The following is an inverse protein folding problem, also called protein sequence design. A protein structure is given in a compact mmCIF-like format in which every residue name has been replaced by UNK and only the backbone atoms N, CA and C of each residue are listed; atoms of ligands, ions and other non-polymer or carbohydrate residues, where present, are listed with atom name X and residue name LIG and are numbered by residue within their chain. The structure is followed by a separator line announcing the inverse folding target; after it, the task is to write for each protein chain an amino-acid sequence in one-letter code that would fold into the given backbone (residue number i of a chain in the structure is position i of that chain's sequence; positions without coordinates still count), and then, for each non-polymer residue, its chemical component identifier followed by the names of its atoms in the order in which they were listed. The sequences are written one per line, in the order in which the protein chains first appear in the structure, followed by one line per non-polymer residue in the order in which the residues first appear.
data_IF_340618662109
#
_entry.id   IF_340618662109
#
_cell.length_a   1.000
_cell.length_b   1.000
_cell.length_c   1.000
_cell.angle_alpha   90.00
_cell.angle_beta   90.00
_cell.angle_gamma   90.00
#
_symmetry.space_group_name_H-M   'P 1'
#
loop_
_entity.id
_entity.type
_entity.pdbx_description
1 polymer ?
#
# COMPACT_ATOMS: atom_id res chain seq x y z
N UNK A 1 -12.35 -4.49 -17.06
CA UNK A 1 -11.55 -2.94 -17.32
C UNK A 1 -11.04 -3.37 -16.68
N UNK A 2 -9.82 -2.28 -17.64
CA UNK A 2 -8.62 -1.61 -17.19
C UNK A 2 -9.18 -0.18 -16.44
N UNK A 3 -8.04 -0.42 -15.08
CA UNK A 3 -8.45 0.72 -14.58
C UNK A 3 -7.07 1.63 -14.61
N UNK A 4 -7.34 3.31 -14.55
CA UNK A 4 -6.52 4.33 -14.94
C UNK A 4 -5.79 4.81 -13.54
N UNK A 5 -4.99 5.28 -13.19
CA UNK A 5 -4.29 6.44 -12.39
C UNK A 5 -4.06 7.77 -13.60
N UNK A 6 -5.06 8.71 -13.62
CA UNK A 6 -4.71 9.85 -14.17
C UNK A 6 -3.87 10.86 -12.82
N UNK A 7 -2.12 11.29 -13.45
CA UNK A 7 -1.66 12.16 -12.79
C UNK A 7 -1.31 13.37 -13.07
N UNK A 8 -1.08 14.00 -12.17
CA UNK A 8 -0.40 15.53 -12.61
C UNK A 8 0.80 16.11 -12.34
N UNK A 9 1.70 16.24 -13.29
CA UNK A 9 2.71 16.51 -12.86
C UNK A 9 3.56 17.31 -11.98
N UNK A 10 3.19 18.85 -12.02
CA UNK A 10 3.22 20.30 -11.20
C UNK A 10 2.87 19.81 -10.10
N UNK A 11 3.34 19.94 -8.91
CA UNK A 11 2.78 19.36 -7.49
C UNK A 11 2.51 18.03 -7.25
N UNK A 12 2.49 17.57 -8.27
CA UNK A 12 3.01 15.50 -7.94
C UNK A 12 3.49 14.92 -8.02
N UNK A 13 4.10 14.96 -9.27
CA UNK A 13 5.37 14.47 -9.86
C UNK A 13 6.41 15.31 -9.47
N UNK A 14 6.41 16.49 -9.96
CA UNK A 14 7.46 17.09 -9.00
C UNK A 14 7.15 18.21 -8.68
N UNK A 15 7.71 18.75 -7.58
CA UNK A 15 7.46 20.05 -6.92
C UNK A 15 7.16 21.31 -7.74
N UNK A 16 6.26 21.92 -7.38
CA UNK A 16 6.03 23.25 -8.35
C UNK A 16 6.32 24.90 -7.84
N UNK A 17 6.96 25.07 -8.90
CA UNK A 17 8.58 26.26 -8.03
C UNK A 17 7.51 27.38 -8.15
N UNK A 18 8.47 28.49 -7.40
CA UNK A 18 7.99 29.69 -7.37
C UNK A 18 7.62 30.25 -8.67
N UNK A 19 6.61 30.42 -9.28
CA UNK A 19 5.98 31.20 -10.42
C UNK A 19 5.38 29.99 -11.55
N UNK A 20 5.01 29.05 -10.84
CA UNK A 20 4.13 27.80 -11.89
C UNK A 20 4.40 27.33 -12.78
N UNK A 21 5.90 27.64 -13.16
CA UNK A 21 6.48 27.13 -14.49
C UNK A 21 7.56 26.55 -14.28
N UNK A 22 8.38 24.84 -14.74
CA UNK A 22 9.29 24.47 -15.03
C UNK A 22 10.10 24.73 -16.25
N UNK A 23 10.46 26.01 -16.32
CA UNK A 23 11.50 26.26 -17.60
C UNK A 23 13.01 25.81 -17.74
N UNK A 24 13.51 25.26 -16.32
CA UNK A 24 14.97 25.48 -16.39
C UNK A 24 14.89 24.30 -15.27
N UNK A 25 16.49 23.18 -15.72
CA UNK A 25 16.89 22.07 -14.97
C UNK A 25 16.79 22.61 -12.88
N UNK A 26 17.10 23.72 -12.90
CA UNK A 26 16.90 24.48 -11.57
C UNK A 26 15.85 24.16 -10.43
N UNK A 27 15.14 24.52 -11.79
CA UNK A 27 13.32 24.59 -10.92
C UNK A 27 13.14 22.98 -10.64
N UNK A 28 13.72 21.62 -11.61
CA UNK A 28 13.05 20.80 -11.53
C UNK A 28 13.37 19.89 -10.05
N UNK A 29 12.45 19.98 -9.00
CA UNK A 29 12.73 18.79 -8.05
C UNK A 29 11.57 17.76 -7.85
N UNK A 30 12.09 16.40 -7.69
CA UNK A 30 11.02 15.67 -7.52
C UNK A 30 10.43 15.28 -6.31
N UNK A 31 9.06 15.27 -6.59
CA UNK A 31 8.46 15.01 -5.62
C UNK A 31 9.02 13.39 -3.99
N UNK A 32 8.95 13.87 -3.01
CA UNK A 32 10.05 12.74 -1.74
C UNK A 32 9.01 11.77 -1.99
N UNK A 33 10.04 10.18 -2.03
CA UNK A 33 9.86 9.28 -2.24
C UNK A 33 8.85 8.23 -3.42
N UNK A 34 8.92 9.53 -4.22
CA UNK A 34 7.75 9.53 -5.47
C UNK A 34 8.28 8.06 -6.21
N UNK A 35 9.23 7.66 -6.54
CA UNK A 35 10.50 6.75 -7.16
C UNK A 35 10.10 5.71 -6.84
N UNK A 36 10.15 5.21 -5.71
CA UNK A 36 10.32 3.93 -4.89
C UNK A 36 8.51 4.08 -4.38
N UNK A 37 7.52 4.81 -4.70
CA UNK A 37 6.05 4.33 -4.49
C UNK A 37 5.66 4.09 -5.96
N UNK A 38 5.40 4.95 -6.88
CA UNK A 38 5.26 5.18 -7.97
C UNK A 38 5.83 3.86 -8.98
N UNK A 39 6.75 3.50 -8.91
CA UNK A 39 7.66 2.28 -9.44
C UNK A 39 6.64 1.28 -8.76
N UNK A 40 6.32 0.76 -6.97
CA UNK A 40 5.47 -0.30 -6.97
C UNK A 40 4.00 -0.05 -7.28
N UNK A 41 3.50 1.38 -7.87
CA UNK A 41 2.29 1.15 -8.50
C UNK A 41 2.35 0.42 -10.06
N UNK A 42 3.39 1.00 -10.76
CA UNK A 42 3.51 0.42 -11.88
C UNK A 42 3.82 -1.00 -12.07
N UNK A 43 4.60 -1.35 -10.96
CA UNK A 43 4.84 -2.89 -10.96
C UNK A 43 4.29 -3.44 -10.53
N UNK A 44 3.32 -3.68 -9.60
CA UNK A 44 2.49 -4.39 -8.44
C UNK A 44 1.25 -4.09 -8.66
N UNK A 45 0.81 -2.88 -8.75
CA UNK A 45 -0.70 -2.56 -9.36
C UNK A 45 -1.64 -2.67 -10.83
N UNK A 46 -2.38 -3.09 -11.25
CA UNK A 46 -3.04 -3.21 -12.71
C UNK A 46 -3.42 -2.27 -12.73
N UNK A 47 -2.61 -0.92 -12.83
CA UNK A 47 -3.30 0.20 -13.51
C UNK A 47 -2.18 0.73 -14.52
N UNK A 48 -3.08 1.84 -15.49
CA UNK A 48 -2.81 2.27 -17.01
C UNK A 48 -2.42 3.50 -16.20
N UNK A 49 -1.28 3.97 -16.27
CA UNK A 49 -0.80 5.55 -15.80
C UNK A 49 -0.75 6.25 -17.14
N UNK A 50 -1.34 7.67 -17.04
CA UNK A 50 -1.57 8.80 -17.90
C UNK A 50 -0.99 9.86 -17.15
N UNK A 51 -0.32 10.83 -17.26
CA UNK A 51 0.10 12.02 -17.37
C UNK A 51 -0.82 12.76 -18.00
N UNK A 52 -1.48 14.04 -16.95
CA UNK A 52 -2.70 15.04 -17.09
C UNK A 52 -2.30 16.44 -16.79
N UNK A 53 -1.57 17.27 -17.45
CA UNK A 53 -0.94 18.55 -16.70
C UNK A 53 -1.26 20.44 -17.14
N UNK A 54 -1.82 21.30 -16.96
CA UNK A 54 -2.24 22.33 -17.66
C UNK A 54 -0.79 23.06 -17.55
N UNK A 55 -0.37 23.53 -18.62
CA UNK A 55 0.99 24.40 -19.02
C UNK A 55 0.37 25.53 -19.23
N UNK A 56 -0.16 26.42 -18.97
CA UNK A 56 -0.68 27.83 -18.79
C UNK A 56 0.54 28.71 -20.05
N UNK A 57 -0.09 28.89 -20.85
CA UNK A 57 1.11 29.44 -22.27
C UNK A 57 1.97 28.65 -22.75
N UNK A 58 1.93 27.14 -22.67
CA UNK A 58 3.39 26.60 -23.10
C UNK A 58 2.78 27.27 -24.73
N UNK A 59 4.30 27.25 -25.42
CA UNK A 59 4.41 27.75 -27.14
C UNK A 59 4.41 29.36 -26.99
N UNK A 60 3.84 29.91 -26.04
CA UNK A 60 4.34 31.72 -26.19
C UNK A 60 5.58 32.08 -25.51
N UNK A 61 5.41 33.75 -26.16
CA UNK A 61 6.32 34.08 -25.20
C UNK A 61 6.90 34.15 -23.95
N UNK A 62 5.85 33.73 -23.42
CA UNK A 62 5.98 33.77 -21.58
C UNK A 62 6.26 32.50 -21.30
N UNK A 63 5.79 31.88 -21.64
CA UNK A 63 6.29 30.25 -21.58
C UNK A 63 6.76 29.39 -22.79
N UNK A 64 8.02 29.49 -23.46
CA UNK A 64 8.92 28.84 -25.15
C UNK A 64 8.81 27.43 -24.80
N UNK A 65 8.20 26.85 -25.77
CA UNK A 65 8.45 25.23 -25.80
C UNK A 65 9.92 24.84 -25.63
N UNK A 66 11.17 25.83 -25.81
CA UNK A 66 12.51 25.61 -26.24
C UNK A 66 12.93 25.07 -24.56
N UNK A 67 12.40 26.20 -23.59
CA UNK A 67 12.51 25.85 -22.34
C UNK A 67 12.00 24.79 -21.61
N UNK A 68 10.38 24.53 -22.04
CA UNK A 68 9.82 23.06 -21.22
C UNK A 68 10.35 21.91 -21.60
N UNK A 69 10.62 21.75 -23.10
CA UNK A 69 10.73 20.50 -23.99
C UNK A 69 11.91 19.60 -22.77
N UNK A 70 13.18 20.40 -22.77
CA UNK A 70 13.79 19.71 -21.88
C UNK A 70 14.41 19.24 -21.45
N UNK A 71 13.29 19.63 -20.14
CA UNK A 71 13.26 19.47 -18.88
C UNK A 71 11.75 18.30 -18.28
N UNK A 72 10.99 18.78 -19.35
CA UNK A 72 9.99 17.68 -19.53
C UNK A 72 10.32 16.28 -19.66
N UNK A 73 11.53 16.23 -21.19
CA UNK A 73 11.73 14.79 -21.43
C UNK A 73 12.65 14.65 -20.84
N UNK A 74 13.71 14.77 -19.72
CA UNK A 74 14.50 14.71 -18.89
C UNK A 74 13.70 13.66 -17.96
N UNK A 75 12.78 14.47 -17.53
CA UNK A 75 11.47 13.97 -16.45
C UNK A 75 10.99 12.79 -17.10
N UNK A 76 10.67 12.86 -18.13
CA UNK A 76 10.17 11.53 -18.36
C UNK A 76 11.53 10.28 -18.68
N UNK A 77 12.35 10.24 -19.40
CA UNK A 77 13.76 9.83 -19.36
C UNK A 77 13.61 9.33 -17.84
N UNK A 78 13.98 9.68 -16.85
CA UNK A 78 13.88 9.30 -15.65
C UNK A 78 13.40 8.74 -15.40
N UNK A 79 11.67 9.14 -14.92
CA UNK A 79 10.91 8.04 -14.73
C UNK A 79 10.68 6.10 -15.20
N UNK A 80 11.15 6.79 -16.48
CA UNK A 80 11.53 5.06 -17.73
C UNK A 80 12.05 4.73 -17.23
N UNK A 81 13.62 5.35 -16.72
CA UNK A 81 14.78 4.47 -16.41
C UNK A 81 14.62 3.95 -15.07
N UNK A 82 13.42 4.16 -13.89
CA UNK A 82 13.22 3.79 -12.78
C UNK A 82 11.96 2.64 -13.37
N UNK A 83 11.54 2.36 -14.18
CA UNK A 83 10.42 1.31 -14.89
C UNK A 83 9.41 2.17 -14.71
N UNK A 84 9.03 3.20 -14.78
CA UNK A 84 7.68 4.06 -14.58
C UNK A 84 7.48 4.82 -16.24
N UNK A 85 6.50 4.11 -17.16
CA UNK A 85 5.99 4.31 -18.14
C UNK A 85 4.50 4.96 -17.95
N UNK A 86 4.34 5.99 -18.96
CA UNK A 86 2.98 6.48 -19.05
C UNK A 86 1.79 5.88 -20.50
N UNK A 87 0.93 5.79 -20.70
CA UNK A 87 0.46 5.36 -21.89
C UNK A 87 -0.09 6.45 -22.79
N UNK A 88 0.18 7.22 -21.84
CA UNK A 88 -0.49 8.67 -22.35
C UNK A 88 0.33 10.25 -21.69
N UNK A 89 0.81 11.13 -22.42
CA UNK A 89 1.21 12.54 -21.82
C UNK A 89 0.21 13.35 -22.66
N UNK A 90 -0.52 13.97 -21.48
CA UNK A 90 -1.75 14.98 -21.94
C UNK A 90 -1.81 16.53 -21.43
N UNK A 91 -1.15 16.95 -22.35
CA UNK A 91 -0.87 18.90 -22.13
C UNK A 91 -1.68 19.39 -22.31
N UNK A 92 -2.40 20.07 -21.53
CA UNK A 92 -2.96 21.68 -22.18
C UNK A 92 -2.29 22.37 -21.85
N UNK A 93 -2.40 23.51 -23.40
CA UNK A 93 -1.24 24.80 -23.25
C UNK A 93 -1.98 25.55 -23.11
N UNK A 94 -3.35 26.10 -22.57
CA UNK A 94 -4.41 27.00 -22.91
C UNK A 94 -4.15 28.00 -21.34
N UNK A 95 -4.43 29.47 -21.42
CA UNK A 95 -4.76 29.93 -20.06
C UNK A 95 -6.24 29.74 -19.66
N UNK A 96 -6.08 29.55 -18.27
CA UNK A 96 -7.65 29.90 -17.27
C UNK A 96 -8.53 30.79 -18.22
N UNK A 97 -8.25 32.14 -18.22
CA UNK A 97 -8.93 32.60 -18.94
C UNK A 97 -9.79 32.01 -20.08
N UNK A 98 -9.09 31.19 -20.90
CA UNK A 98 -9.77 30.73 -22.28
C UNK A 98 -10.81 29.90 -22.14
N UNK A 99 -10.56 29.25 -21.08
CA UNK A 99 -12.52 28.23 -20.72
C UNK A 99 -12.41 26.91 -21.49
N UNK A 100 -11.13 26.54 -21.97
CA UNK A 100 -11.21 25.27 -22.77
C UNK A 100 -11.36 24.33 -22.33
N UNK A 101 -12.31 23.20 -22.97
CA UNK A 101 -12.77 21.67 -22.34
C UNK A 101 -11.84 21.33 -22.36
N UNK A 102 -11.00 21.16 -22.89
CA UNK A 102 -8.93 20.51 -22.53
C UNK A 102 -8.41 20.83 -21.41
N UNK A 103 -8.69 22.19 -21.19
CA UNK A 103 -8.08 22.26 -19.47
C UNK A 103 -8.55 21.95 -18.29
N UNK A 104 -8.13 21.18 -17.38
CA UNK A 104 -8.44 20.46 -16.45
C UNK A 104 -9.43 21.98 -15.29
N UNK A 105 -10.46 21.22 -14.73
CA UNK A 105 -11.34 20.29 -14.91
C UNK A 105 -12.13 19.70 -15.96
N UNK A 106 -11.95 20.23 -17.21
CA UNK A 106 -12.51 19.60 -18.18
C UNK A 106 -12.19 18.38 -18.77
N UNK A 107 -12.58 17.30 -19.39
CA UNK A 107 -12.34 16.28 -19.71
C UNK A 107 -11.73 15.92 -21.43
N UNK A 108 -11.70 16.91 -21.85
CA UNK A 108 -11.61 17.58 -23.53
C UNK A 108 -10.40 16.49 -23.87
N UNK A 109 -9.32 16.19 -23.28
CA UNK A 109 -8.22 15.61 -23.58
C UNK A 109 -8.36 13.79 -23.44
N UNK A 110 -9.05 14.39 -22.44
CA UNK A 110 -9.67 12.51 -22.44
C UNK A 110 -10.88 11.66 -22.48
N UNK A 111 -11.51 11.65 -23.64
CA UNK A 111 -12.02 11.26 -24.26
C UNK A 111 -12.24 9.91 -24.96
N UNK A 112 -10.89 9.51 -24.87
CA UNK A 112 -10.75 7.88 -24.92
C UNK A 112 -11.04 6.73 -24.06
N UNK A 113 -11.07 7.85 -23.15
CA UNK A 113 -11.10 7.02 -21.41
C UNK A 113 -12.52 6.75 -20.85
N UNK A 114 -13.36 7.09 -22.01
CA UNK A 114 -14.69 7.49 -21.78
C UNK A 114 -15.68 6.57 -22.48
N UNK A 115 -14.91 5.71 -23.24
CA UNK A 115 -16.34 5.01 -23.96
C UNK A 115 -16.33 3.80 -23.80
N UNK A 116 -15.98 3.59 -22.57
CA UNK A 116 -16.46 1.79 -21.50
C UNK A 116 -15.57 1.17 -21.68
N UNK A 117 -14.35 1.38 -22.23
CA UNK A 117 -13.63 0.35 -22.13
C UNK A 117 -12.65 0.25 -20.55
N UNK A 118 -12.56 1.42 -20.06
CA UNK A 118 -11.77 1.88 -18.66
C UNK A 118 -12.65 1.20 -18.02
N UNK A 119 -12.61 0.88 -16.01
CA UNK A 119 -13.51 1.21 -14.70
C UNK A 119 -13.14 2.50 -14.12
N UNK A 120 -13.82 3.20 -14.99
CA UNK A 120 -13.37 4.40 -14.04
C UNK A 120 -13.95 5.04 -12.45
N UNK A 121 -14.74 3.72 -12.36
CA UNK A 121 -15.46 3.83 -10.91
C UNK A 121 -14.26 3.51 -9.49
N UNK A 122 -13.50 2.63 -10.57
CA UNK A 122 -12.39 2.22 -9.25
C UNK A 122 -10.88 2.71 -9.97
N UNK A 123 -10.75 4.00 -10.68
CA UNK A 123 -9.57 4.73 -11.35
C UNK A 123 -9.57 5.69 -10.19
N UNK A 124 -8.49 6.29 -10.78
CA UNK A 124 -8.45 7.67 -9.38
C UNK A 124 -7.51 8.96 -10.46
N UNK A 125 -7.71 10.23 -9.84
CA UNK A 125 -7.36 10.89 -10.23
C UNK A 125 -6.29 11.80 -9.07
N UNK A 126 -5.06 11.97 -8.98
CA UNK A 126 -4.02 12.20 -8.37
C UNK A 126 -3.61 13.35 -8.67
N UNK A 127 -3.45 14.16 -7.71
CA UNK A 127 -3.38 15.73 -7.88
C UNK A 127 -3.43 16.52 -6.70
N UNK A 128 -2.39 17.87 -6.57
CA UNK A 128 -1.95 18.48 -5.47
C UNK A 128 -3.53 19.86 -5.35
N UNK A 129 -4.27 19.82 -6.69
CA UNK A 129 -5.28 21.05 -6.84
C UNK A 129 -6.10 20.33 -6.37
N UNK A 130 -7.56 21.52 -6.52
CA UNK A 130 -8.82 20.91 -6.21
C UNK A 130 -9.50 20.76 -7.81
N UNK A 131 -8.64 21.28 -8.71
CA UNK A 131 -8.89 21.07 -9.91
C UNK A 131 -9.05 19.90 -10.34
N UNK A 132 -8.12 18.98 -9.69
CA UNK A 132 -8.09 17.63 -9.90
C UNK A 132 -8.80 16.88 -9.13
N UNK A 133 -9.15 16.88 -8.11
CA UNK A 133 -10.93 16.42 -7.85
C UNK A 133 -11.87 16.81 -8.56
N UNK A 134 -11.81 17.70 -8.66
CA UNK A 134 -13.03 18.41 -9.98
C UNK A 134 -13.04 17.19 -11.01
N UNK A 135 -11.62 17.28 -11.73
CA UNK A 135 -11.58 16.46 -12.95
C UNK A 135 -11.94 14.95 -12.58
N UNK A 136 -11.64 14.37 -11.34
CA UNK A 136 -11.98 13.18 -10.81
C UNK A 136 -13.63 13.33 -10.80
N UNK A 137 -14.26 13.99 -10.26
CA UNK A 137 -16.01 14.05 -10.43
C UNK A 137 -16.42 13.93 -11.98
N UNK A 138 -15.80 15.19 -12.41
CA UNK A 138 -16.43 14.76 -14.12
C UNK A 138 -15.84 13.55 -14.97
N UNK A 139 -15.11 12.65 -14.86
CA UNK A 139 -14.99 11.47 -15.34
C UNK A 139 -15.61 10.85 -14.17
N UNK A 140 -16.08 10.72 -13.02
CA UNK A 140 -16.78 9.53 -12.73
C UNK A 140 -15.75 8.67 -11.81
N UNK A 141 -14.70 8.99 -11.67
CA UNK A 141 -13.62 8.31 -10.72
C UNK A 141 -13.46 8.96 -9.67
N UNK A 142 -12.76 8.74 -8.71
CA UNK A 142 -11.96 9.05 -7.41
C UNK A 142 -10.55 10.13 -7.57
N UNK A 143 -10.65 10.87 -6.78
CA UNK A 143 -9.61 11.68 -6.46
C UNK A 143 -8.63 11.43 -4.96
N UNK A 144 -7.39 11.53 -5.60
CA UNK A 144 -6.39 11.45 -4.14
C UNK A 144 -6.43 13.18 -4.69
N UNK A 145 -6.09 13.93 -3.70
CA UNK A 145 -5.20 15.03 -2.94
C UNK A 145 -4.41 14.70 -2.24
N UNK A 146 -3.46 15.10 -3.20
CA UNK A 146 -1.54 15.24 -2.51
C UNK A 146 -1.43 17.01 -2.23
N UNK A 147 -1.96 17.26 -1.08
CA UNK A 147 -1.23 18.69 -0.25
C UNK A 147 -1.73 18.55 1.05
N UNK A 148 -1.19 19.91 1.38
CA UNK A 148 -1.67 20.11 2.83
C UNK A 148 -2.81 20.76 3.35
N UNK A 149 -3.08 20.09 4.30
CA UNK A 149 -4.81 20.45 4.67
C UNK A 149 -5.27 21.98 4.53
N UNK A 150 -4.27 23.03 4.40
CA UNK A 150 -4.43 24.13 4.49
C UNK A 150 -3.94 25.11 3.21
N UNK A 151 -3.69 24.46 2.42
CA UNK A 151 -3.50 25.77 1.22
C UNK A 151 -4.52 25.50 0.24
N UNK A 152 -5.86 25.31 0.29
CA UNK A 152 -6.98 25.05 -0.86
C UNK A 152 -7.22 26.24 -1.69
N UNK A 153 -6.59 26.29 -2.20
CA UNK A 153 -6.43 27.15 -3.63
C UNK A 153 -7.89 27.53 -4.69
N UNK A 154 -8.65 28.99 -4.33
CA UNK A 154 -10.12 28.77 -4.97
C UNK A 154 -9.99 28.90 -6.52
N UNK A 155 -8.65 29.20 -7.09
CA UNK A 155 -8.70 30.08 -8.28
C UNK A 155 -9.46 29.56 -9.58
N UNK A 156 -9.68 28.32 -9.92
CA UNK A 156 -9.58 27.66 -10.95
C UNK A 156 -11.02 26.40 -10.75
N UNK A 157 -12.07 26.77 -9.88
CA UNK A 157 -12.93 25.35 -9.20
C UNK A 157 -14.16 25.62 -10.10
N UNK A 158 -14.93 25.02 -10.86
CA UNK A 158 -16.27 25.21 -11.05
C UNK A 158 -17.01 25.04 -10.18
N UNK A 159 -17.36 23.97 -9.21
CA UNK A 159 -18.04 23.85 -8.12
C UNK A 159 -17.60 24.29 -6.71
N UNK A 160 -18.75 24.08 -5.78
CA UNK A 160 -18.12 24.59 -4.52
C UNK A 160 -17.73 23.14 -3.72
N UNK A 161 -15.87 23.82 -2.56
CA UNK A 161 -15.21 22.89 -2.36
C UNK A 161 -15.88 21.65 -1.74
N UNK A 162 -16.95 22.00 -0.83
CA UNK A 162 -17.87 20.98 -0.29
C UNK A 162 -18.62 19.97 -0.82
N UNK A 163 -19.29 20.48 -2.55
CA UNK A 163 -19.40 19.30 -3.07
C UNK A 163 -18.24 18.53 -3.84
N UNK A 164 -16.71 19.09 -3.71
CA UNK A 164 -15.79 17.79 -4.17
C UNK A 164 -15.22 16.62 -2.86
N UNK A 165 -15.72 16.86 -1.83
CA UNK A 165 -15.71 15.83 -0.75
C UNK A 165 -16.33 14.63 -0.97
N UNK A 166 -17.25 14.26 -1.36
CA UNK A 166 -17.37 12.72 -1.41
C UNK A 166 -16.34 12.16 -2.47
N UNK A 167 -15.67 13.29 -3.12
CA UNK A 167 -15.14 12.56 -4.57
C UNK A 167 -13.70 12.28 -3.89
N UNK A 168 -13.46 12.54 -2.90
CA UNK A 168 -11.87 12.59 -2.29
C UNK A 168 -11.95 11.12 -1.52
N UNK A 169 -11.26 10.14 -1.91
CA UNK A 169 -10.91 9.21 -1.67
C UNK A 169 -9.59 8.68 -0.86
N UNK A 170 -8.86 9.49 -0.77
CA UNK A 170 -7.58 10.05 0.39
C UNK A 170 -7.02 11.58 0.12
N UNK A 171 -6.83 12.58 1.48
CA UNK A 171 -5.85 12.93 1.30
C UNK A 171 -4.65 12.87 2.15
N UNK A 172 -3.27 13.48 1.51
CA UNK A 172 -2.26 13.05 2.21
C UNK A 172 -1.11 13.85 1.53
N UNK A 173 0.11 13.73 2.07
CA UNK A 173 1.20 14.61 1.49
C UNK A 173 2.18 13.47 1.05
N UNK A 174 2.19 12.36 1.05
CA UNK A 174 2.79 11.08 1.07
C UNK A 174 2.80 10.07 -0.32
N UNK A 175 3.27 10.24 -1.29
CA UNK A 175 3.33 8.87 -2.35
C UNK A 175 3.44 7.77 -1.78
N UNK A 176 3.97 7.43 -0.48
CA UNK A 176 3.70 5.89 0.44
C UNK A 176 2.18 5.53 0.91
N UNK A 177 1.30 6.55 1.17
CA UNK A 177 0.16 6.76 1.06
C UNK A 177 -0.41 6.45 0.26
N UNK A 178 -0.55 6.72 -0.69
CA UNK A 178 -1.35 6.65 -2.25
C UNK A 178 -0.97 4.96 -2.45
N UNK A 179 -0.03 4.51 -2.42
CA UNK A 179 0.45 3.49 -3.12
C UNK A 179 -0.36 2.27 -2.03
N UNK A 180 0.23 2.26 -0.90
CA UNK A 180 -1.01 1.77 0.30
C UNK A 180 -2.94 1.81 -0.05
N UNK A 181 -3.25 2.92 0.08
CA UNK A 181 -4.53 3.71 -0.22
C UNK A 181 -5.01 2.69 -1.66
N UNK A 182 -4.26 2.44 -3.06
CA UNK A 182 -4.43 2.09 -4.05
C UNK A 182 -3.81 0.58 -3.94
N UNK A 183 -3.06 0.03 -3.59
CA UNK A 183 -2.79 -1.75 -3.11
C UNK A 183 -3.68 -1.92 -2.11
N UNK A 184 -4.26 -1.41 -1.02
CA UNK A 184 -5.30 -1.65 0.14
C UNK A 184 -6.15 -3.01 -0.77
N UNK A 185 -6.99 -2.85 -2.20
CA UNK A 185 -7.46 -3.01 -2.65
C UNK A 185 -7.28 -4.70 -3.59
N UNK A 186 -5.83 -5.16 -3.11
CA UNK A 186 -5.19 -6.07 -3.27
C UNK A 186 -5.05 -7.15 -2.37
N UNK A 187 -6.10 -6.91 -0.96
CA UNK A 187 -6.14 -8.31 -0.03
C UNK A 187 -7.39 -9.20 -0.12
N UNK A 188 -7.09 -9.75 -1.56
CA UNK A 188 -7.36 -10.84 -2.34
C UNK A 188 -6.01 -11.66 -2.68
N UNK A 189 -5.95 -12.76 -2.78
CA UNK A 189 -5.26 -13.77 -3.09
C UNK A 189 -5.69 -15.17 -3.57
N UNK A 190 -5.26 -15.52 -4.79
CA UNK A 190 -5.54 -17.05 -5.59
C UNK A 190 -4.00 -17.47 -5.74
N UNK A 191 -3.67 -18.56 -5.11
CA UNK A 191 -3.07 -19.99 -4.64
C UNK A 191 -3.31 -20.64 -5.60
N UNK A 192 -2.54 -21.55 -6.49
CA UNK A 192 -2.74 -22.48 -7.03
C UNK A 192 -0.82 -23.25 -6.84
N UNK A 193 -1.06 -24.29 -6.07
CA UNK A 193 0.08 -24.94 -5.76
C UNK A 193 -0.28 -26.69 -6.68
N UNK A 194 0.90 -27.31 -7.43
CA UNK A 194 0.76 -28.60 -7.33
C UNK A 194 1.88 -29.25 -7.31
N UNK A 195 2.07 -30.56 -6.57
CA UNK A 195 2.68 -31.44 -6.71
C UNK A 195 2.72 -32.76 -7.57
N UNK A 196 4.06 -33.77 -7.40
CA UNK A 196 3.03 -35.50 -7.41
C UNK A 196 2.20 -35.66 -6.19
N UNK A 197 2.32 -35.12 -4.97
CA UNK A 197 1.74 -35.50 -4.03
C UNK A 197 0.26 -35.00 -3.52
N UNK A 198 0.09 -33.37 -4.03
CA UNK A 198 -1.11 -32.50 -3.73
C UNK A 198 -1.28 -31.75 -4.75
N UNK A 199 -2.52 -31.50 -5.26
CA UNK A 199 -3.17 -30.34 -5.62
C UNK A 199 -4.30 -29.36 -4.96
N UNK A 200 -3.57 -27.98 -5.18
CA UNK A 200 -4.40 -27.19 -3.60
C UNK A 200 -4.94 -26.34 -4.73
N UNK A 201 -5.91 -25.42 -4.54
CA UNK A 201 -6.23 -24.16 -4.65
C UNK A 201 -7.19 -23.56 -3.39
N UNK A 202 -5.96 -22.22 -3.46
CA UNK A 202 -6.65 -21.42 -2.43
C UNK A 202 -7.03 -20.11 -2.74
N UNK A 203 -8.44 -19.35 -2.12
CA UNK A 203 -8.72 -17.93 -2.59
C UNK A 203 -8.41 -17.65 -0.92
N UNK A 204 -7.87 -16.54 -0.76
CA UNK A 204 -8.56 -15.62 0.67
C UNK A 204 -8.60 -14.54 0.46
N UNK A 205 -9.97 -13.79 0.73
CA UNK A 205 -9.94 -12.20 1.21
C UNK A 205 -9.57 -12.13 2.84
N UNK A 206 -9.21 -11.21 2.68
CA UNK A 206 -8.33 -10.56 4.20
C UNK A 206 -9.84 -9.63 4.27
N UNK A 207 -10.37 -8.90 3.76
CA UNK A 207 -11.76 -7.88 3.87
C UNK A 207 -13.00 -8.91 4.01
N UNK A 208 -13.21 -10.13 4.12
CA UNK A 208 -14.04 -10.99 4.53
C UNK A 208 -15.36 -10.64 5.63
N UNK A 209 -16.15 -11.67 5.44
CA UNK A 209 -17.27 -11.82 6.70
C UNK A 209 -17.16 -12.79 7.38
N UNK A 210 -15.88 -13.79 7.47
CA UNK A 210 -15.40 -14.54 7.94
C UNK A 210 -16.32 -16.10 7.48
N UNK A 211 -16.70 -16.21 6.34
CA UNK A 211 -17.26 -17.15 5.06
C UNK A 211 -16.19 -17.92 4.59
N UNK A 212 -16.08 -19.41 4.54
CA UNK A 212 -15.47 -20.61 4.49
C UNK A 212 -16.16 -21.42 3.80
N UNK A 213 -15.21 -22.40 2.82
CA UNK A 213 -15.15 -23.60 1.95
C UNK A 213 -14.26 -23.87 2.03
N UNK A 214 -13.82 -24.94 2.86
CA UNK A 214 -12.59 -26.16 3.27
C UNK A 214 -13.41 -26.79 2.89
N UNK A 215 -12.16 -28.37 1.96
CA UNK A 215 -12.20 -29.13 1.34
C UNK A 215 -11.10 -29.70 1.35
N UNK A 216 -10.02 -30.27 2.57
CA UNK A 216 -8.65 -30.94 2.59
C UNK A 216 -9.12 -32.30 2.42
N UNK A 217 -10.26 -32.77 2.87
CA UNK A 217 -10.06 -34.41 2.70
C UNK A 217 -10.00 -34.62 4.19
N UNK A 218 -9.27 -33.98 4.87
CA UNK A 218 -9.03 -33.98 6.57
C UNK A 218 -9.88 -33.40 7.72
N UNK A 219 -11.13 -33.87 8.14
CA UNK A 219 -12.14 -33.07 8.85
C UNK A 219 -11.99 -32.52 9.80
N UNK A 220 -10.79 -32.80 10.73
CA UNK A 220 -10.29 -31.87 11.85
C UNK A 220 -9.84 -30.90 11.36
N UNK A 221 -8.72 -30.78 10.31
CA UNK A 221 -7.83 -29.84 9.51
C UNK A 221 -8.94 -28.51 8.68
N UNK A 222 -10.36 -29.44 8.27
CA UNK A 222 -11.15 -28.32 7.63
C UNK A 222 -11.91 -27.52 8.96
N UNK A 223 -12.03 -28.25 9.81
CA UNK A 223 -12.41 -27.36 11.25
C UNK A 223 -11.78 -26.41 11.67
N UNK A 224 -10.27 -27.04 11.92
CA UNK A 224 -9.19 -25.50 12.28
C UNK A 224 -9.01 -24.76 11.25
N UNK A 225 -9.05 -24.49 9.77
CA UNK A 225 -9.20 -23.59 8.66
C UNK A 225 -10.32 -22.99 8.71
N UNK A 226 -11.56 -23.37 8.77
CA UNK A 226 -13.20 -22.89 9.38
C UNK A 226 -12.73 -22.11 10.31
N UNK A 227 -11.99 -22.27 11.72
CA UNK A 227 -12.17 -21.03 12.52
C UNK A 227 -11.41 -20.05 12.45
N UNK A 228 -9.85 -20.30 11.92
CA UNK A 228 -9.21 -19.40 11.37
C UNK A 228 -9.84 -18.08 10.45
N UNK A 229 -10.73 -18.63 9.19
CA UNK A 229 -11.74 -17.56 8.29
C UNK A 229 -12.89 -16.95 9.58
N UNK A 230 -13.03 -18.02 10.23
CA UNK A 230 -13.93 -17.38 11.14
C UNK A 230 -13.76 -16.14 12.23
N UNK A 231 -12.63 -16.11 12.90
CA UNK A 231 -12.00 -15.66 14.08
C UNK A 231 -10.94 -14.59 13.43
N UNK A 232 -10.22 -14.37 12.07
CA UNK A 232 -9.82 -13.41 11.67
C UNK A 232 -10.45 -12.21 10.98
N UNK A 233 -11.51 -12.87 10.92
CA UNK A 233 -12.71 -12.27 9.81
C UNK A 233 -12.46 -12.17 8.45
N UNK A 234 -11.46 -13.02 7.84
CA UNK A 234 -11.22 -13.62 6.41
C UNK A 234 -12.18 -14.19 5.73
N UNK A 235 -12.43 -14.53 4.52
CA UNK A 235 -13.24 -15.38 3.67
C UNK A 235 -11.88 -16.74 3.04
N UNK A 236 -12.44 -17.27 3.35
CA UNK A 236 -11.56 -18.70 3.09
C UNK A 236 -11.93 -19.59 2.31
N UNK A 237 -11.38 -20.08 1.24
CA UNK A 237 -12.22 -20.99 -0.05
C UNK A 237 -11.39 -22.05 -0.05
N UNK A 238 -10.56 -23.32 0.16
CA UNK A 238 -9.27 -24.28 0.47
C UNK A 238 -10.11 -25.58 -0.12
N UNK A 239 -9.23 -25.77 -1.71
CA UNK A 239 -9.51 -27.04 -2.01
C UNK A 239 -8.46 -28.31 -2.45
N UNK A 240 -8.43 -29.14 -1.38
CA UNK A 240 -6.97 -29.65 -1.80
C UNK A 240 -7.62 -31.46 -2.11
N UNK A 241 -6.74 -32.01 -3.17
CA UNK A 241 -6.84 -32.77 -3.90
C UNK A 241 -4.96 -33.92 -3.40
N UNK A 242 -5.25 -34.48 -1.83
CA UNK A 242 -4.08 -35.06 -1.25
C UNK A 242 -3.76 -36.49 -1.45
N UNK A 243 -2.70 -37.14 -1.09
CA UNK A 243 -2.35 -38.45 -1.13
C UNK A 243 -2.95 -39.34 -0.32
N UNK A 244 -3.87 -38.95 0.70
CA UNK A 244 -4.28 -39.40 1.67
C UNK A 244 -4.45 -41.20 2.47
N UNK A 245 -4.55 -41.72 1.35
CA UNK A 245 -3.60 -43.18 1.15
C UNK A 245 -2.59 -43.40 1.56
N UNK A 246 -1.58 -42.78 1.17
CA UNK A 246 -0.41 -42.94 2.05
C UNK A 246 -0.14 -42.38 3.17
N UNK A 247 -0.23 -41.01 3.61
CA UNK A 247 -0.26 -40.09 4.84
C UNK A 247 -1.31 -38.66 4.60
N UNK A 248 -1.18 -38.41 5.98
CA UNK A 248 -2.11 -36.99 5.89
C UNK A 248 -0.82 -35.51 5.76
N UNK A 249 0.66 -35.94 6.28
CA UNK A 249 1.47 -35.61 6.45
C UNK A 249 1.24 -34.32 5.19
N UNK A 250 1.83 -34.51 3.50
CA UNK A 250 2.30 -34.07 2.56
C UNK A 250 0.80 -33.26 2.17
N UNK A 251 -0.36 -33.49 2.69
CA UNK A 251 -1.83 -32.80 2.54
C UNK A 251 -1.56 -31.66 3.71
N UNK A 252 -1.30 -31.85 4.82
CA UNK A 252 -1.44 -30.62 5.47
C UNK A 252 -0.09 -29.76 5.47
N UNK A 253 1.02 -30.43 5.13
CA UNK A 253 2.45 -28.99 5.19
C UNK A 253 2.48 -28.50 3.62
N UNK A 254 1.69 -28.84 2.56
CA UNK A 254 1.71 -28.31 1.20
C UNK A 254 0.16 -27.44 1.80
N UNK A 255 -1.02 -27.39 2.06
CA UNK A 255 -1.84 -26.60 2.12
C UNK A 255 -0.97 -25.60 3.35
N UNK A 256 -0.58 -25.80 4.38
CA UNK A 256 -0.17 -24.70 5.45
C UNK A 256 0.65 -23.74 4.61
N UNK A 257 1.69 -24.24 3.46
CA UNK A 257 3.06 -23.81 2.90
C UNK A 257 1.72 -23.09 1.56
N UNK A 258 0.93 -23.28 0.80
CA UNK A 258 -0.29 -22.09 0.29
C UNK A 258 -0.96 -21.66 0.49
N UNK A 259 -1.42 -21.65 1.86
CA UNK A 259 -1.95 -20.61 2.78
C UNK A 259 -0.94 -19.48 3.28
N UNK A 260 -0.27 -20.22 3.62
CA UNK A 260 1.22 -18.82 3.77
C UNK A 260 1.67 -18.65 2.44
N UNK A 261 1.82 -18.50 1.53
CA UNK A 261 1.59 -17.48 0.14
C UNK A 261 0.53 -17.10 0.15
N UNK A 262 -0.71 -17.56 0.40
CA UNK A 262 -1.95 -16.41 -0.03
C UNK A 262 -1.81 -15.31 0.76
N UNK A 263 -1.31 -15.46 1.87
CA UNK A 263 -1.02 -14.25 3.59
C UNK A 263 -0.11 -13.62 2.59
N UNK A 264 1.12 -13.91 2.25
CA UNK A 264 2.09 -13.23 1.88
C UNK A 264 2.26 -12.17 0.82
N UNK A 265 0.87 -12.76 -0.92
CA UNK A 265 1.04 -12.37 -1.63
C UNK A 265 -0.37 -11.02 -1.27
N UNK A 266 -1.15 -11.20 -0.40
CA UNK A 266 -2.03 -9.88 0.15
C UNK A 266 -1.49 -9.03 0.98
N UNK A 267 -1.79 -7.87 1.28
CA UNK A 267 -0.76 -6.44 1.69
C UNK A 267 -1.58 -6.94 3.13
N UNK A 268 -0.89 -6.36 4.08
CA UNK A 268 -1.49 -6.08 5.49
C UNK A 268 -2.41 -4.52 5.52
N UNK A 269 -2.83 -4.20 6.67
CA UNK A 269 -3.34 -3.13 6.87
C UNK A 269 -2.36 -1.92 7.09
N UNK A 270 -1.06 -1.62 6.21
CA UNK A 270 0.29 -1.01 6.36
C UNK A 270 0.71 0.02 8.04
N UNK A 271 0.05 -0.68 8.76
CA UNK A 271 0.13 -0.45 10.32
C UNK A 271 2.23 -0.47 10.63
N UNK A 272 2.50 -1.63 10.58
CA UNK A 272 3.93 -1.73 10.50
C UNK A 272 4.63 -2.05 9.00
N UNK A 273 5.29 -1.07 8.38
CA UNK A 273 6.13 -1.48 6.92
C UNK A 273 7.11 -1.85 7.53
N UNK A 274 7.44 -3.28 7.66
CA UNK A 274 8.72 -3.76 7.54
C UNK A 274 8.51 -5.81 7.16
N UNK A 275 9.59 -6.03 6.66
CA UNK A 275 9.63 -7.61 6.46
C UNK A 275 9.85 -8.41 7.30
N UNK A 276 8.98 -9.17 7.63
CA UNK A 276 9.16 -10.79 8.47
C UNK A 276 10.27 -11.08 7.84
N UNK A 277 10.91 -12.02 8.32
CA UNK A 277 12.26 -13.04 8.08
C UNK A 277 11.89 -14.12 8.50
N UNK A 278 12.66 -15.30 8.10
CA UNK A 278 12.38 -16.87 8.43
C UNK A 278 13.92 -17.07 9.38
N UNK A 279 13.98 -16.94 10.32
CA UNK A 279 15.33 -17.31 11.18
C UNK A 279 16.38 -18.56 9.82
N UNK A 280 17.53 -18.31 10.06
CA UNK A 280 18.34 -19.37 8.94
C UNK A 280 18.54 -20.98 9.55
N UNK A 281 18.06 -21.13 10.70
CA UNK A 281 18.18 -22.42 11.56
C UNK A 281 19.42 -22.69 11.86
N UNK A 282 20.72 -21.66 12.18
CA UNK A 282 21.87 -22.02 12.98
C UNK A 282 21.16 -22.49 14.10
N UNK A 283 20.17 -22.51 14.76
CA UNK A 283 19.74 -23.02 16.31
C UNK A 283 18.16 -23.49 16.05
N UNK A 284 17.58 -24.21 17.05
CA UNK A 284 16.60 -24.55 16.57
C UNK A 284 15.36 -23.97 16.80
N UNK A 285 14.75 -23.81 15.41
CA UNK A 285 13.46 -23.38 14.89
C UNK A 285 12.35 -24.56 14.43
N UNK A 286 11.48 -24.06 15.35
CA UNK A 286 10.70 -22.84 15.80
C UNK A 286 11.60 -22.65 17.30
N UNK A 287 11.79 -21.07 17.30
CA UNK A 287 12.40 -20.54 18.45
C UNK A 287 11.19 -20.64 19.91
N UNK A 288 11.05 -21.59 20.66
CA UNK A 288 10.80 -21.83 21.59
C UNK A 288 11.44 -21.66 23.01
N UNK A 289 10.96 -20.65 23.59
CA UNK A 289 11.63 -20.10 24.73
C UNK A 289 11.47 -18.85 25.72
N UNK A 290 12.39 -18.87 26.66
CA UNK A 290 11.85 -17.17 27.35
C UNK A 290 13.50 -16.06 27.23
N UNK A 291 13.21 -15.51 26.87
CA UNK A 291 14.13 -14.27 26.47
C UNK A 291 14.09 -12.94 26.57
N UNK A 292 14.83 -12.05 27.20
CA UNK A 292 15.06 -11.07 28.06
C UNK A 292 14.67 -10.20 26.70
N UNK A 293 13.35 -8.84 27.39
CA UNK A 293 13.57 -7.98 26.55
C UNK A 293 14.51 -6.68 26.70
N UNK A 294 15.36 -6.52 25.83
CA UNK A 294 16.10 -5.25 25.83
C UNK A 294 15.10 -4.23 25.23
N UNK A 295 14.79 -2.62 25.99
CA UNK A 295 14.31 -1.42 25.33
C UNK A 295 15.16 -0.64 26.18
N UNK A 296 14.93 0.85 25.20
CA UNK A 296 15.28 1.92 25.59
C UNK A 296 14.06 2.84 25.71
N UNK A 297 13.19 2.47 25.23
CA UNK A 297 11.64 3.12 25.72
C UNK A 297 11.37 3.59 26.74
N UNK A 298 11.14 4.97 27.07
CA UNK A 298 10.90 4.77 28.56
C UNK A 298 9.70 4.38 29.09
N UNK A 299 8.57 4.31 28.10
CA UNK A 299 7.10 3.63 28.39
C UNK A 299 7.50 2.50 29.01
N UNK A 300 8.57 1.57 28.34
CA UNK A 300 8.53 0.32 28.56
C UNK A 300 9.36 -0.09 29.99
N UNK A 301 10.01 0.93 31.13
CA UNK A 301 10.84 0.82 31.68
C UNK A 301 10.63 -0.07 32.91
N UNK A 302 9.04 0.21 33.47
CA UNK A 302 8.57 -1.07 34.26
C UNK A 302 9.05 -2.68 33.65
N UNK A 303 9.20 -3.31 32.29
CA UNK A 303 9.57 -4.40 32.11
C UNK A 303 10.73 -4.38 31.03
N UNK A 304 11.45 -3.26 31.13
CA UNK A 304 13.04 -3.58 30.97
C UNK A 304 13.20 -4.95 31.31
N UNK A 305 14.03 -5.33 30.78
CA UNK A 305 15.19 -6.69 31.22
C UNK A 305 13.89 -7.77 31.96
N UNK A 306 12.53 -7.39 31.52
CA UNK A 306 11.60 -8.61 32.01
C UNK A 306 12.10 -9.72 30.73
N UNK A 307 11.56 -11.12 31.16
CA UNK A 307 11.49 -12.47 30.67
C UNK A 307 10.30 -12.55 29.69
N UNK A 308 10.00 -12.75 28.75
CA UNK A 308 8.65 -13.16 27.98
C UNK A 308 9.55 -14.43 27.31
N UNK A 309 7.82 -15.20 27.35
CA UNK A 309 7.90 -16.40 25.86
C UNK A 309 7.34 -16.13 24.65
N UNK A 310 8.44 -16.79 23.65
CA UNK A 310 8.69 -17.34 22.34
C UNK A 310 8.05 -18.22 21.75
N UNK A 311 7.33 -18.26 20.41
CA UNK A 311 6.82 -19.67 20.00
C UNK A 311 6.59 -19.32 18.36
N UNK A 312 7.97 -19.33 17.74
CA UNK A 312 7.76 -18.63 16.29
C UNK A 312 9.04 -19.38 15.19
N UNK A 313 8.76 -19.15 14.28
CA UNK A 313 9.42 -19.71 12.95
C UNK A 313 10.55 -18.67 12.17
N UNK A 314 9.81 -17.29 12.37
CA UNK A 314 10.31 -15.80 12.13
C UNK A 314 10.05 -14.84 12.87
N UNK A 315 10.64 -13.41 12.40
CA UNK A 315 11.31 -12.47 13.52
C UNK A 315 11.25 -11.27 12.89
N UNK A 316 11.06 -10.03 13.35
CA UNK A 316 11.15 -8.88 12.85
C UNK A 316 12.28 -8.51 12.66
N UNK A 317 12.99 -7.81 11.75
CA UNK A 317 14.65 -7.04 11.86
C UNK A 317 14.07 -5.65 12.25
N UNK A 318 15.61 -5.52 12.90
CA UNK A 318 15.25 -4.05 14.21
C UNK A 318 14.96 -3.17 12.68
N UNK A 319 13.99 -2.08 13.56
CA UNK A 319 13.38 -1.03 12.26
C UNK A 319 12.85 -0.27 13.10
N UNK A 320 12.69 1.50 12.56
CA UNK A 320 12.30 2.54 13.02
C UNK A 320 11.28 2.48 13.99
N UNK A 321 9.97 1.18 14.05
CA UNK A 321 9.02 1.33 14.87
C UNK A 321 10.27 0.29 16.14
N UNK A 322 10.60 -0.64 16.16
CA UNK A 322 10.98 -1.29 17.23
C UNK A 322 11.41 -0.34 18.49
N UNK A 323 10.38 -0.70 19.57
CA UNK A 323 10.32 -0.32 20.73
C UNK A 323 10.92 -1.18 21.43
N UNK A 324 11.28 -2.45 21.56
CA UNK A 324 12.09 -3.26 22.13
C UNK A 324 12.51 -4.46 21.37
N UNK A 325 13.55 -5.03 21.47
CA UNK A 325 14.07 -6.16 20.99
C UNK A 325 14.60 -6.94 21.52
N UNK A 326 15.36 -8.47 21.17
CA UNK A 326 15.78 -9.20 21.86
C UNK A 326 16.97 -10.30 20.79
N UNK A 327 17.31 -11.04 21.48
CA UNK A 327 18.46 -11.83 20.74
C UNK A 327 17.62 -13.62 21.05
N UNK A 328 18.49 -13.91 19.79
CA UNK A 328 18.39 -15.11 19.41
C UNK A 328 19.20 -15.88 18.17
N UNK A 329 19.52 -15.81 17.00
CA UNK A 329 20.28 -15.97 16.14
C UNK A 329 20.90 -14.69 15.79
N UNK A 330 19.82 -13.81 15.99
CA UNK A 330 20.50 -12.47 15.62
C UNK A 330 19.44 -11.29 16.34
N UNK A 331 19.96 -9.60 16.54
CA UNK A 331 19.45 -9.35 17.19
C UNK A 331 17.68 -9.18 16.17
N UNK A 332 16.57 -9.43 17.05
CA UNK A 332 15.32 -8.99 16.38
C UNK A 332 14.39 -7.87 17.18
N UNK A 333 13.24 -7.51 16.49
CA UNK A 333 12.33 -6.64 17.16
C UNK A 333 11.63 -7.59 17.92
N UNK A 334 11.15 -7.70 19.19
CA UNK A 334 9.78 -8.30 19.84
C UNK A 334 9.22 -7.18 20.13
N UNK A 335 8.86 -6.19 20.26
CA UNK A 335 7.92 -5.25 20.38
C UNK A 335 8.24 -3.79 19.27
N UNK A 336 6.83 -3.54 18.72
CA UNK A 336 6.97 -2.25 17.49
C UNK A 336 5.73 -1.51 18.15
N UNK A 337 5.98 0.03 18.22
CA UNK A 337 5.29 1.01 18.44
C UNK A 337 4.80 1.86 17.21
N UNK A 338 3.79 2.31 16.75
CA UNK A 338 3.25 3.60 15.88
C UNK A 338 2.03 4.08 16.06
N UNK A 339 2.36 5.10 16.33
CA UNK A 339 1.20 5.89 17.37
C UNK A 339 0.49 5.18 18.20
N UNK A 340 -0.68 4.79 18.45
CA UNK A 340 -1.32 4.24 19.15
C UNK A 340 -1.75 2.30 19.03
N UNK A 341 -0.88 1.97 17.44
CA UNK A 341 -0.19 0.65 17.16
C UNK A 341 0.63 0.40 18.46
N UNK A 342 0.38 -0.73 18.80
CA UNK A 342 1.48 -1.83 19.76
C UNK A 342 1.59 -3.61 19.30
N UNK A 343 2.61 -3.80 18.71
CA UNK A 343 2.87 -5.16 18.25
C UNK A 343 4.09 -5.92 18.90
N UNK A 344 3.58 -7.27 19.72
CA UNK A 344 4.46 -7.92 20.07
C UNK A 344 4.49 -9.36 20.06
N UNK A 345 6.34 -10.05 19.44
CA UNK A 345 6.17 -11.18 18.71
C UNK A 345 6.38 -12.19 19.69
N UNK A 346 6.11 -12.09 21.27
CA UNK A 346 6.12 -12.97 22.42
C UNK A 346 4.74 -13.56 22.99
N UNK A 347 4.33 -13.84 24.20
CA UNK A 347 3.12 -14.29 24.08
C UNK A 347 2.72 -13.76 25.44
N UNK A 348 2.42 -12.43 25.52
CA UNK A 348 1.85 -11.81 27.02
C UNK A 348 0.92 -13.05 28.02
N UNK A 349 0.11 -13.65 27.25
CA UNK A 349 -0.65 -14.53 27.80
C UNK A 349 0.23 -15.44 28.96
N UNK A 350 1.52 -16.19 27.88
CA UNK A 350 2.24 -17.20 28.81
C UNK A 350 3.54 -16.81 30.16
N UNK A 351 3.29 -15.28 29.38
CA UNK A 351 4.85 -14.39 30.25
C UNK A 351 4.53 -14.21 31.53
N UNK A 352 2.99 -14.60 32.49
CA UNK A 352 3.25 -14.44 33.59
C UNK A 352 2.79 -12.98 34.10
N UNK A 353 3.67 -12.79 34.77
CA UNK A 353 3.91 -11.52 36.04
C UNK A 353 4.05 -10.36 34.90
N UNK A 354 5.51 -10.31 34.05
CA UNK A 354 5.46 -9.44 32.90
C UNK A 354 4.71 -9.63 32.02
N UNK A 355 4.04 -11.02 31.08
CA UNK A 355 2.80 -10.29 30.11
C UNK A 355 1.81 -9.15 31.04
N UNK A 356 1.09 -9.51 32.23
CA UNK A 356 0.24 -8.83 33.01
C UNK A 356 0.73 -7.44 33.44
N UNK A 357 2.06 -7.30 33.52
CA UNK A 357 2.39 -5.80 33.90
C UNK A 357 2.86 -4.74 32.45
N UNK A 358 2.66 -5.66 31.10
CA UNK A 358 2.72 -5.52 29.85
C UNK A 358 1.21 -4.78 29.37
N UNK A 359 0.33 -5.60 29.59
CA UNK A 359 -1.46 -5.15 29.11
C UNK A 359 -1.48 -4.10 30.48
N UNK A 360 -1.46 -4.46 31.52
CA UNK A 360 -1.56 -2.77 32.42
C UNK A 360 -1.19 -1.77 32.09
N UNK A 361 -0.09 -1.43 31.44
CA UNK A 361 0.69 -0.51 30.50
C UNK A 361 0.18 0.05 29.24
N UNK A 362 0.17 -0.79 28.85
CA UNK A 362 -0.72 -0.70 27.52
C UNK A 362 -2.33 0.02 28.02
N UNK A 363 -2.85 -0.68 28.85
CA UNK A 363 -4.10 -0.05 29.20
C UNK A 363 -4.32 1.10 30.16
N UNK A 364 -2.92 1.77 30.19
CA UNK A 364 -2.75 2.78 31.03
C UNK A 364 -2.49 3.98 29.88
N UNK A 365 -1.97 3.38 28.51
CA UNK A 365 -1.45 4.72 28.05
C UNK A 365 -2.87 5.20 26.36
N UNK A 366 -3.35 3.91 26.67
CA UNK A 366 -5.02 4.01 25.33
C UNK A 366 -6.10 5.08 25.80
#
# INVERSE_FOLDING_TARGET
MKKVLFIDRDGTLIKEPEGYQIDSFEKLDFYPNLFTHLRKIAQELDYTLVMITNQDGLGTESFPEETFWPVHNFMLKTLQAEGITFDQVLIDKSFPHQNLPTRKPGTGLLGKYLDGSYDLENSFVIGDRLSDIELAKNLGAKGIYLGQTDTLGQEDLTVKKEDLKPFIALETSSWEDIYFHLAIGKRQSKITRNTKETKIAIELNLDGEGNSDIQTGLHFFDHMLDQLAKHSGADLKIKVEGDLQVDEHHTIEDTAIALGEAYRETLGIGVFQTQVKKFVRQKTVPHMGWNQLASQDPTLKQIQNAFFYFAHSYYVPINPFTIASTEYEEDFTCMMKKDNFWGCQFHPEKSGKSGRDLLELFLKQS
#
